data_IF_706451719598
#
_entry.id   IF_706451719598
#
_cell.length_a   1.000
_cell.length_b   1.000
_cell.length_c   1.000
_cell.angle_alpha   90.00
_cell.angle_beta   90.00
_cell.angle_gamma   90.00
#
_symmetry.space_group_name_H-M   'P 1'
#
loop_
_entity.id
_entity.type
_entity.pdbx_description
1 polymer ?
#
# COMPACT_ATOMS: atom_id res chain seq x y z
N UNK A 1 30.85 -10.43 11.50
CA UNK A 1 31.07 -9.14 10.51
C UNK A 1 33.11 -9.82 11.09
N UNK A 2 33.63 -10.72 10.38
CA UNK A 2 34.62 -10.72 10.18
C UNK A 2 35.67 -10.20 9.32
N UNK A 3 37.11 -9.72 9.86
CA UNK A 3 37.65 -8.93 9.03
C UNK A 3 39.16 -9.18 9.34
N UNK A 4 39.72 -9.59 8.23
CA UNK A 4 41.06 -9.88 8.42
C UNK A 4 41.83 -9.46 7.28
N UNK A 5 42.82 -8.18 7.40
CA UNK A 5 43.89 -7.52 6.40
C UNK A 5 43.82 -7.81 5.49
N UNK A 6 42.53 -7.29 4.72
CA UNK A 6 42.34 -6.93 3.14
C UNK A 6 41.04 -8.06 2.50
N UNK A 7 41.04 -9.33 2.67
CA UNK A 7 39.72 -10.19 2.76
C UNK A 7 38.50 -9.71 3.17
N UNK A 8 37.50 -9.17 2.21
CA UNK A 8 35.76 -8.93 2.46
C UNK A 8 35.34 -10.57 2.12
N UNK A 9 35.00 -11.39 2.90
CA UNK A 9 34.14 -12.32 2.92
C UNK A 9 32.81 -11.82 3.16
N UNK A 10 31.89 -10.91 2.41
CA UNK A 10 30.49 -11.19 2.19
C UNK A 10 29.99 -12.86 2.28
N UNK A 11 29.20 -13.44 2.82
CA UNK A 11 28.20 -14.59 2.81
C UNK A 11 27.65 -14.78 1.81
N UNK A 12 27.07 -15.62 1.35
CA UNK A 12 26.82 -15.95 0.00
C UNK A 12 25.37 -15.47 -0.45
N UNK A 13 24.97 -14.31 -0.14
CA UNK A 13 24.02 -13.10 -0.55
C UNK A 13 24.54 -11.80 -0.19
N UNK A 14 25.20 -11.09 -1.35
CA UNK A 14 25.86 -9.97 -1.51
C UNK A 14 24.72 -9.10 -0.99
N UNK A 15 24.76 -8.17 -0.12
CA UNK A 15 23.56 -7.51 0.77
C UNK A 15 24.18 -5.52 0.07
N UNK A 16 24.16 -5.56 -1.44
CA UNK A 16 24.57 -4.34 -1.91
C UNK A 16 23.48 -3.86 -2.04
N UNK A 17 23.61 -2.39 -1.80
CA UNK A 17 22.40 -1.32 -2.07
C UNK A 17 21.94 -1.02 -1.09
N UNK A 18 20.74 -0.24 -0.69
CA UNK A 18 19.24 0.39 0.24
C UNK A 18 18.73 -0.88 0.66
N UNK A 19 18.96 -0.90 2.44
CA UNK A 19 18.35 -1.93 4.05
C UNK A 19 16.98 -1.38 3.70
N UNK A 20 16.45 -0.42 3.56
CA UNK A 20 15.30 -0.28 3.63
C UNK A 20 14.56 -0.71 2.51
N UNK A 21 14.89 -0.26 1.08
CA UNK A 21 14.29 -0.77 -0.09
C UNK A 21 14.08 -2.37 -0.43
N UNK A 22 15.05 -3.16 0.22
CA UNK A 22 15.09 -4.71 0.45
C UNK A 22 13.98 -5.08 1.50
N UNK A 23 14.18 -4.49 2.51
CA UNK A 23 12.83 -4.85 4.01
C UNK A 23 11.19 -4.50 2.97
N UNK A 24 11.32 -3.19 2.29
CA UNK A 24 9.97 -2.74 1.67
C UNK A 24 9.97 -3.90 0.20
N UNK A 25 10.73 -4.25 -0.21
CA UNK A 25 10.34 -5.20 -1.09
C UNK A 25 10.19 -6.61 -0.76
N UNK A 26 10.60 -7.02 0.30
CA UNK A 26 10.35 -8.14 0.70
C UNK A 26 9.06 -8.18 1.56
N UNK A 27 8.62 -6.91 2.25
CA UNK A 27 7.19 -6.81 2.87
C UNK A 27 5.91 -6.57 1.46
N UNK A 28 6.56 -6.42 0.52
CA UNK A 28 5.46 -6.11 -0.78
C UNK A 28 5.35 -7.99 -1.07
N UNK A 29 6.86 -8.72 -1.35
CA UNK A 29 6.79 -9.83 -1.59
C UNK A 29 5.90 -11.30 -1.25
N UNK A 30 6.15 -10.72 0.42
CA UNK A 30 5.07 -11.60 1.06
C UNK A 30 3.71 -11.13 1.09
N UNK A 31 3.27 -10.10 1.04
CA UNK A 31 2.28 -10.19 0.79
C UNK A 31 1.52 -10.27 -0.52
N UNK A 32 2.47 -10.24 -1.76
CA UNK A 32 2.32 -11.01 -3.07
C UNK A 32 1.70 -12.24 -3.10
N UNK A 33 2.75 -12.75 -2.42
CA UNK A 33 2.56 -14.49 -2.07
C UNK A 33 1.23 -14.91 -1.79
N UNK A 34 0.71 -14.25 -0.46
CA UNK A 34 -0.72 -14.23 -0.06
C UNK A 34 -1.69 -14.17 -0.96
N UNK A 35 -1.92 -13.16 -2.00
CA UNK A 35 -2.66 -12.75 -2.73
C UNK A 35 -3.48 -14.16 -3.23
N UNK A 36 -4.83 -14.28 -3.30
CA UNK A 36 -5.17 -15.32 -4.70
C UNK A 36 -5.15 -14.91 -5.82
N UNK A 37 -5.00 -15.60 -6.55
CA UNK A 37 -5.61 -15.62 -8.45
C UNK A 37 -4.55 -14.65 -8.52
N UNK A 38 -3.06 -14.56 -8.90
CA UNK A 38 -2.42 -14.10 -9.20
C UNK A 38 -1.22 -14.97 -9.81
N UNK A 39 -0.79 -13.81 -11.26
CA UNK A 39 0.68 -14.44 -11.71
C UNK A 39 1.85 -14.25 -10.80
N UNK A 40 2.53 -13.60 -9.71
CA UNK A 40 3.53 -13.59 -9.03
C UNK A 40 3.22 -14.52 -7.77
N UNK A 41 2.00 -15.20 -7.44
CA UNK A 41 1.79 -16.44 -6.43
C UNK A 41 2.26 -17.55 -7.45
N UNK A 42 2.22 -17.63 -8.66
CA UNK A 42 1.95 -18.69 -9.26
C UNK A 42 3.83 -19.02 -9.41
N UNK A 43 4.51 -18.05 -9.80
CA UNK A 43 5.96 -17.82 -9.85
C UNK A 43 6.52 -18.21 -8.12
N UNK A 44 5.90 -17.91 -7.39
CA UNK A 44 6.39 -17.96 -6.07
C UNK A 44 5.91 -19.18 -5.70
N UNK A 45 4.85 -19.80 -5.59
CA UNK A 45 4.75 -21.17 -5.31
C UNK A 45 5.86 -22.12 -6.59
N UNK A 46 5.84 -22.04 -7.71
CA UNK A 46 6.80 -22.60 -8.40
C UNK A 46 8.21 -22.99 -7.58
N UNK A 47 8.47 -21.75 -7.54
CA UNK A 47 9.93 -21.67 -6.48
C UNK A 47 10.07 -22.20 -5.18
N UNK A 48 8.90 -21.75 -4.75
CA UNK A 48 8.62 -22.42 -3.31
C UNK A 48 9.32 -24.06 -3.43
N UNK A 49 8.87 -24.84 -4.44
CA UNK A 49 8.67 -26.18 -4.45
C UNK A 49 10.32 -26.73 -4.68
N UNK A 50 10.59 -25.65 -5.45
CA UNK A 50 12.03 -25.99 -5.53
C UNK A 50 13.38 -25.74 -4.45
N UNK A 51 13.37 -24.72 -3.79
CA UNK A 51 13.98 -23.85 -3.26
C UNK A 51 13.65 -23.05 -1.70
N UNK A 52 12.49 -23.71 -1.43
CA UNK A 52 11.85 -23.60 -0.39
C UNK A 52 11.71 -21.97 0.03
N UNK A 53 11.00 -21.78 1.88
CA UNK A 53 10.40 -20.57 1.56
C UNK A 53 10.54 -19.48 1.47
N UNK A 54 12.04 -19.41 2.40
CA UNK A 54 12.68 -18.07 2.22
C UNK A 54 13.03 -17.53 1.39
N UNK A 55 14.05 -18.47 0.57
CA UNK A 55 14.49 -17.93 -0.96
C UNK A 55 13.81 -17.83 -2.23
N UNK A 56 12.39 -18.27 -2.10
CA UNK A 56 11.28 -17.92 -2.95
C UNK A 56 10.75 -16.87 -2.82
N UNK A 57 10.55 -16.39 -1.84
CA UNK A 57 10.36 -15.06 -0.83
C UNK A 57 11.49 -14.14 -1.70
N UNK A 58 12.72 -14.40 -1.40
CA UNK A 58 13.41 -13.30 -1.81
C UNK A 58 13.65 -13.15 -3.50
N UNK A 59 13.36 -13.87 -4.49
CA UNK A 59 13.42 -14.65 -5.51
C UNK A 59 12.14 -13.74 -6.29
N UNK A 60 11.02 -13.89 -5.26
CA UNK A 60 9.59 -12.89 -5.87
C UNK A 60 10.28 -11.51 -5.65
N UNK A 61 10.80 -11.09 -4.82
CA UNK A 61 11.23 -10.02 -4.52
C UNK A 61 12.04 -8.84 -5.63
N UNK A 62 13.05 -10.06 -6.06
CA UNK A 62 13.41 -10.03 -7.31
C UNK A 62 12.73 -9.94 -8.87
N UNK A 63 11.91 -10.44 -8.52
CA UNK A 63 11.24 -10.12 -9.97
C UNK A 63 10.27 -8.98 -9.80
N UNK A 64 9.47 -8.79 -9.16
CA UNK A 64 8.85 -7.85 -8.58
C UNK A 64 9.83 -6.55 -8.92
N UNK A 65 10.96 -6.41 -8.58
CA UNK A 65 12.28 -5.01 -8.53
C UNK A 65 12.51 -5.16 -9.95
N UNK A 66 12.65 -6.27 -10.82
CA UNK A 66 12.34 -6.23 -12.32
C UNK A 66 11.36 -5.40 -12.72
N UNK A 67 10.45 -6.14 -12.40
CA UNK A 67 8.95 -5.72 -12.99
C UNK A 67 8.52 -4.26 -12.74
N UNK A 68 8.67 -3.57 -11.48
CA UNK A 68 8.62 -2.04 -11.45
C UNK A 68 9.70 -1.33 -11.84
N UNK A 69 10.76 -1.58 -12.58
CA UNK A 69 11.67 -1.13 -13.28
C UNK A 69 11.65 -0.74 -14.74
N UNK A 70 10.89 -1.66 -15.31
CA UNK A 70 9.96 -1.96 -16.44
C UNK A 70 9.24 -1.17 -16.27
N UNK A 71 8.10 -1.14 -15.57
CA UNK A 71 6.77 -0.01 -15.70
C UNK A 71 7.22 1.17 -15.60
N UNK A 72 8.26 1.96 -14.48
CA UNK A 72 8.84 3.35 -14.99
C UNK A 72 10.12 3.69 -15.99
N UNK A 73 10.22 2.56 -16.78
CA UNK A 73 11.42 2.98 -17.90
C UNK A 73 10.18 2.79 -18.88
N UNK A 74 9.52 2.41 -19.18
CA UNK A 74 8.46 2.06 -20.17
C UNK A 74 7.19 3.24 -20.39
N UNK A 75 7.13 3.75 -18.82
CA UNK A 75 5.73 4.36 -18.62
C UNK A 75 4.54 3.88 -18.68
N UNK A 76 4.84 2.30 -18.31
CA UNK A 76 3.25 1.34 -18.42
C UNK A 76 3.16 0.79 -17.37
N UNK A 77 1.56 0.74 -17.13
CA UNK A 77 0.92 0.56 -16.20
C UNK A 77 1.15 -1.29 -15.98
N UNK A 78 1.25 -1.67 -14.35
CA UNK A 78 1.30 -2.96 -14.20
C UNK A 78 -0.12 -3.17 -14.39
N UNK A 79 0.06 -4.82 -15.51
CA UNK A 79 -1.44 -5.44 -15.98
C UNK A 79 -1.56 -6.94 -15.35
N UNK A 80 -2.20 -7.65 -14.65
CA UNK A 80 -2.22 -8.68 -13.81
C UNK A 80 -3.61 -9.31 -14.79
N UNK A 81 -3.19 -10.40 -15.64
CA UNK A 81 -4.13 -11.30 -16.46
C UNK A 81 -4.88 -11.83 -16.12
N UNK A 82 -4.65 -12.26 -14.68
CA UNK A 82 -5.20 -13.58 -14.10
C UNK A 82 -5.77 -13.19 -12.48
N UNK A 83 -5.54 -11.75 -12.11
CA UNK A 83 -6.43 -11.31 -11.11
C UNK A 83 -5.37 -10.05 -10.26
N UNK A 84 -5.91 -8.95 -10.66
CA UNK A 84 -6.15 -7.97 -10.04
C UNK A 84 -7.26 -6.68 -10.59
N UNK A 85 -8.66 -7.22 -10.19
CA UNK A 85 -9.64 -5.90 -10.63
C UNK A 85 -9.57 -5.40 -8.94
N UNK A 86 -8.52 -4.22 -9.53
CA UNK A 86 -9.00 -3.49 -8.07
C UNK A 86 -10.23 -3.05 -8.13
N UNK A 87 -11.19 -4.09 -7.14
CA UNK A 87 -12.53 -3.33 -7.03
C UNK A 87 -12.59 -1.93 -6.74
N UNK A 88 -13.73 -1.19 -7.08
CA UNK A 88 -13.55 0.43 -7.23
C UNK A 88 -13.12 0.91 -5.20
N UNK A 89 -12.30 1.36 -5.57
CA UNK A 89 -12.46 1.97 -3.98
C UNK A 89 -13.19 2.96 -3.94
N UNK A 90 -14.53 2.36 -2.95
CA UNK A 90 -15.39 3.67 -2.74
C UNK A 90 -14.45 4.62 -2.15
N UNK A 91 -14.49 5.63 -2.77
CA UNK A 91 -14.09 7.18 -2.04
C UNK A 91 -14.68 7.21 -1.05
N UNK A 92 -14.55 7.41 0.09
CA UNK A 92 -15.44 7.87 1.14
C UNK A 92 -15.67 9.21 0.55
N UNK A 93 -16.66 9.38 0.28
CA UNK A 93 -17.29 11.27 -0.30
C UNK A 93 -16.58 11.79 0.70
N UNK A 94 -15.50 12.92 0.23
CA UNK A 94 -15.07 13.71 0.88
C UNK A 94 -16.28 14.41 0.50
N UNK A 95 -16.85 15.06 1.87
CA UNK A 95 -18.03 16.04 2.24
C UNK A 95 -17.41 17.07 1.39
N UNK A 96 -17.68 17.25 0.44
CA UNK A 96 -16.85 18.70 -0.32
C UNK A 96 -17.71 19.52 1.01
N UNK A 97 -17.10 20.44 1.65
CA UNK A 97 -17.20 21.21 2.72
C UNK A 97 -17.92 22.41 1.69
N UNK A 98 -19.19 22.25 1.42
CA UNK A 98 -19.00 23.43 1.01
C UNK A 98 -19.24 24.97 1.89
N UNK A 99 -18.85 25.42 0.62
CA UNK A 99 -18.34 27.07 1.21
C UNK A 99 -19.00 28.09 1.93
N UNK A 100 -20.13 27.05 2.84
CA UNK A 100 -21.25 28.21 2.85
C UNK A 100 -20.65 29.37 3.45
N UNK A 101 -21.11 30.70 3.51
CA UNK A 101 -20.65 31.81 3.67
C UNK A 101 -20.97 32.31 5.06
N UNK A 102 -20.46 32.94 5.80
CA UNK A 102 -20.39 33.06 6.90
C UNK A 102 -21.61 33.96 7.39
N UNK A 103 -22.36 33.82 6.73
CA UNK A 103 -23.51 34.98 6.78
C UNK A 103 -25.16 33.39 6.75
N UNK A 104 -24.60 32.36 5.94
CA UNK A 104 -25.40 31.42 6.16
C UNK A 104 -25.77 30.89 7.18
N UNK A 105 -24.24 30.38 7.90
CA UNK A 105 -23.87 29.84 8.99
C UNK A 105 -24.07 30.26 10.38
N UNK A 106 -24.26 31.56 10.30
CA UNK A 106 -24.69 32.33 11.27
C UNK A 106 -26.76 32.43 11.28
N UNK A 107 -27.23 32.44 9.80
CA UNK A 107 -28.48 32.32 10.19
C UNK A 107 -28.87 30.67 10.45
N UNK A 108 -27.72 29.72 10.29
CA UNK A 108 -28.23 27.83 10.79
C UNK A 108 -27.91 28.23 12.23
N UNK A 109 -27.09 28.83 13.22
CA UNK A 109 -26.53 28.71 13.97
C UNK A 109 -27.68 29.18 14.64
N UNK A 110 -28.08 30.95 14.51
CA UNK A 110 -29.13 31.27 14.79
C UNK A 110 -30.04 30.86 14.90
N UNK A 111 -30.77 30.09 13.94
CA UNK A 111 -32.01 29.14 13.74
C UNK A 111 -32.22 28.23 14.51
N UNK A 112 -31.06 27.57 14.98
CA UNK A 112 -30.72 26.25 15.97
C UNK A 112 -31.20 26.30 17.19
N UNK A 113 -30.62 28.04 17.78
CA UNK A 113 -30.42 28.47 19.02
C UNK A 113 -31.90 28.96 19.17
N UNK A 114 -32.30 30.04 18.05
CA UNK A 114 -33.78 30.10 18.56
C UNK A 114 -35.06 29.16 18.75
N UNK A 115 -34.45 27.83 18.26
CA UNK A 115 -35.56 26.74 18.24
C UNK A 115 -35.12 25.91 19.62
N UNK A 116 -34.08 25.93 20.00
CA UNK A 116 -33.46 25.67 21.11
C UNK A 116 -33.74 25.89 22.31
N UNK A 117 -33.81 26.91 22.66
CA UNK A 117 -34.43 28.45 23.57
C UNK A 117 -35.92 28.48 23.31
N UNK A 118 -36.97 28.39 22.20
CA UNK A 118 -38.20 27.79 22.45
C UNK A 118 -38.33 27.07 22.98
N UNK A 119 -37.85 25.45 23.19
CA UNK A 119 -37.98 24.39 23.84
C UNK A 119 -38.43 24.17 24.95
N UNK A 120 -37.42 25.65 26.24
CA UNK A 120 -37.51 25.89 27.27
C UNK A 120 -38.60 26.89 27.88
N UNK A 121 -39.19 27.42 27.24
CA UNK A 121 -40.10 27.93 27.99
C UNK A 121 -42.10 27.56 27.72
N UNK A 122 -41.35 26.30 27.20
CA UNK A 122 -43.10 25.64 26.66
C UNK A 122 -43.49 24.33 27.81
N UNK A 123 -42.42 24.18 28.65
CA UNK A 123 -42.60 22.93 29.77
C UNK A 123 -42.70 23.88 31.51
N UNK A 124 -44.06 24.79 31.41
CA UNK A 124 -44.52 25.00 32.52
C UNK A 124 -46.28 24.51 32.59
#
# INVERSE_FOLDING_TARGET
MYQSADKYHNGRITKRGSKVARWILTQIAQAAARKKNSRLKEFFNRKKKTIGYAKAIIALARKIATIIWHLITNDEMYEDETGYQKGEVKKRKIVEAEIFSVDERITIISGIIAIMGKKEGEST
#
